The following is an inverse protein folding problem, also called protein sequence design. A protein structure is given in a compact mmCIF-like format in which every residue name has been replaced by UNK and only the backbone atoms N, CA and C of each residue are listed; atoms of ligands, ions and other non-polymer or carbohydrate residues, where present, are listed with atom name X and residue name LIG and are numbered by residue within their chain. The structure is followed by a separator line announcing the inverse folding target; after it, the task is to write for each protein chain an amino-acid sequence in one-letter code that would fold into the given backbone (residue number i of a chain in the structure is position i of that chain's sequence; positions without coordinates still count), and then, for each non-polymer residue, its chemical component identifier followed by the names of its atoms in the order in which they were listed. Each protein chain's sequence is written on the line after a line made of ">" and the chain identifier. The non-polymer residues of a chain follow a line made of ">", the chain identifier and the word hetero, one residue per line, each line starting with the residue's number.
data_IF_512933236087
#
_entry.id   IF_512933236087
#
_cell.length_a   1.000
_cell.length_b   1.000
_cell.length_c   1.000
_cell.angle_alpha   90.00
_cell.angle_beta   90.00
_cell.angle_gamma   90.00
#
_symmetry.space_group_name_H-M   'P 1'
#
loop_
_entity.id
_entity.type
_entity.pdbx_description
1 polymer ?
#
# COMPACT_ATOMS: atom_id res chain seq x y z
N UNK A 1 -16.28 -15.53 -33.16
CA UNK A 1 -15.09 -14.26 -32.78
C UNK A 1 -15.24 -14.28 -31.33
N UNK A 2 -13.96 -14.14 -30.89
CA UNK A 2 -14.12 -14.14 -29.48
C UNK A 2 -14.56 -12.77 -28.47
N UNK A 3 -15.08 -12.52 -27.94
CA UNK A 3 -16.11 -11.64 -27.07
C UNK A 3 -14.97 -10.71 -26.88
N UNK A 4 -13.84 -11.23 -25.85
CA UNK A 4 -12.52 -10.38 -25.16
C UNK A 4 -11.14 -10.86 -26.25
N UNK A 5 -10.55 -9.81 -25.92
CA UNK A 5 -8.76 -9.70 -26.25
C UNK A 5 -8.02 -10.56 -25.60
N UNK A 6 -8.21 -10.70 -24.34
CA UNK A 6 -7.32 -10.53 -23.33
C UNK A 6 -7.90 -10.69 -21.74
N UNK A 7 -7.82 -12.32 -21.39
CA UNK A 7 -7.70 -12.68 -19.99
C UNK A 7 -6.74 -12.25 -19.42
N UNK A 8 -7.12 -11.91 -18.17
CA UNK A 8 -5.93 -11.26 -17.27
C UNK A 8 -6.76 -12.14 -15.76
N UNK A 9 -5.60 -13.09 -15.13
CA UNK A 9 -6.31 -13.53 -13.85
C UNK A 9 -5.30 -13.19 -12.57
N UNK A 10 -5.91 -12.50 -11.72
CA UNK A 10 -5.47 -12.11 -10.65
C UNK A 10 -5.52 -13.24 -9.38
N UNK A 11 -3.89 -12.86 -8.76
CA UNK A 11 -3.96 -13.32 -7.36
C UNK A 11 -4.89 -12.74 -6.49
N UNK A 12 -5.35 -14.01 -5.70
CA UNK A 12 -5.54 -13.37 -4.19
C UNK A 12 -5.32 -12.66 -3.27
N UNK A 13 -5.64 -11.71 -2.47
CA UNK A 13 -5.27 -11.58 -1.18
C UNK A 13 -5.51 -12.46 -0.54
N UNK A 14 -4.68 -12.61 0.29
CA UNK A 14 -4.86 -13.40 1.65
C UNK A 14 -4.22 -13.35 2.84
N UNK A 15 -5.17 -13.55 4.10
CA UNK A 15 -5.31 -13.16 4.81
C UNK A 15 -4.37 -14.07 5.95
N UNK A 16 -3.69 -13.76 7.23
CA UNK A 16 -2.91 -14.12 8.04
C UNK A 16 -3.81 -14.98 9.29
N UNK A 17 -4.65 -16.05 9.45
CA UNK A 17 -4.67 -16.93 10.12
C UNK A 17 -3.99 -17.14 11.30
N UNK A 18 -4.63 -16.93 12.89
CA UNK A 18 -3.95 -17.18 13.93
C UNK A 18 -4.71 -18.42 14.48
N UNK A 19 -4.36 -18.73 15.34
CA UNK A 19 -4.73 -20.61 15.93
C UNK A 19 -4.03 -20.74 16.85
N UNK A 20 -5.32 -20.73 17.92
CA UNK A 20 -4.90 -21.98 19.46
C UNK A 20 -4.90 -23.02 19.04
N UNK A 21 -4.50 -23.91 20.55
CA UNK A 21 -4.12 -24.97 20.32
C UNK A 21 -5.05 -25.78 21.63
N UNK A 22 -5.92 -26.79 21.24
CA UNK A 22 -6.54 -27.05 22.11
C UNK A 22 -6.49 -28.43 22.57
N UNK A 23 -5.88 -29.15 23.71
CA UNK A 23 -5.62 -30.07 24.56
C UNK A 23 -6.93 -31.15 24.31
N UNK A 24 -6.56 -32.16 23.48
CA UNK A 24 -7.68 -33.05 23.08
C UNK A 24 -8.51 -33.41 24.55
N UNK A 25 -9.93 -33.63 24.67
CA UNK A 25 -10.52 -33.69 25.85
C UNK A 25 -11.05 -33.23 26.78
N UNK A 26 -10.37 -31.88 26.61
CA UNK A 26 -10.26 -30.77 27.96
C UNK A 26 -10.99 -29.00 27.12
N UNK A 27 -10.76 -28.63 28.08
CA UNK A 27 -10.79 -26.95 27.62
C UNK A 27 -9.66 -25.95 28.13
N UNK A 28 -8.87 -26.69 27.88
CA UNK A 28 -7.47 -26.08 28.31
C UNK A 28 -6.59 -26.37 26.99
N UNK A 29 -5.51 -24.76 26.87
CA UNK A 29 -5.24 -24.10 25.77
C UNK A 29 -3.69 -24.22 25.73
N UNK A 30 -2.92 -24.21 24.37
CA UNK A 30 -1.47 -24.05 24.81
C UNK A 30 -1.08 -23.78 24.28
N UNK A 31 0.34 -22.95 24.16
CA UNK A 31 0.92 -21.73 23.56
C UNK A 31 1.68 -22.58 22.45
N UNK A 32 2.03 -21.86 21.26
CA UNK A 32 2.53 -22.76 20.52
C UNK A 32 4.01 -23.43 20.32
N UNK A 33 4.73 -22.78 21.22
CA UNK A 33 5.79 -23.59 21.74
C UNK A 33 5.88 -24.58 22.53
N UNK A 34 4.91 -24.70 22.81
CA UNK A 34 4.57 -25.92 23.91
C UNK A 34 3.88 -26.67 23.39
N UNK A 35 3.07 -26.80 22.21
CA UNK A 35 2.43 -27.85 21.55
C UNK A 35 2.37 -29.29 21.45
N UNK A 36 4.04 -29.71 21.02
CA UNK A 36 4.44 -30.53 20.76
C UNK A 36 4.36 -31.38 22.29
N UNK A 37 4.14 -31.15 23.32
CA UNK A 37 4.31 -31.79 24.42
C UNK A 37 2.64 -32.35 24.79
N UNK A 38 1.66 -32.08 24.35
CA UNK A 38 0.35 -32.26 24.36
C UNK A 38 -0.55 -33.13 23.23
N UNK A 39 -1.45 -33.94 23.61
CA UNK A 39 -2.38 -34.08 21.99
C UNK A 39 -3.10 -32.91 21.57
N UNK A 40 -2.92 -32.18 20.87
CA UNK A 40 -3.76 -31.13 20.47
C UNK A 40 -4.49 -31.48 19.49
N UNK A 41 -5.61 -30.13 19.14
CA UNK A 41 -6.43 -29.92 17.99
C UNK A 41 -6.03 -28.21 18.00
N UNK A 42 -5.46 -27.57 16.29
CA UNK A 42 -5.79 -26.66 15.95
C UNK A 42 -6.87 -26.04 16.02
N UNK A 43 -7.40 -25.02 16.20
CA UNK A 43 -8.36 -23.91 15.88
C UNK A 43 -8.29 -22.81 15.70
N UNK A 44 -8.74 -22.42 14.45
CA UNK A 44 -8.76 -20.59 14.24
C UNK A 44 -9.31 -20.00 15.05
N UNK A 45 -9.09 -18.84 15.03
CA UNK A 45 -9.04 -17.62 16.15
C UNK A 45 -9.03 -16.12 15.43
N UNK A 46 -10.18 -15.68 16.01
CA UNK A 46 -10.31 -14.45 15.46
C UNK A 46 -9.32 -13.25 15.22
N UNK A 47 -8.78 -13.00 14.27
CA UNK A 47 -7.47 -12.27 14.06
C UNK A 47 -7.44 -10.88 15.24
N UNK A 48 -8.61 -10.30 15.22
CA UNK A 48 -9.17 -8.93 16.31
C UNK A 48 -8.72 -9.40 17.55
N UNK A 49 -8.39 -10.45 18.45
CA UNK A 49 -8.58 -10.72 19.43
C UNK A 49 -6.81 -11.21 19.54
N UNK A 50 -6.07 -10.80 18.80
CA UNK A 50 -4.62 -11.64 18.85
C UNK A 50 -3.71 -10.28 18.43
N UNK A 51 -2.66 -9.97 19.13
CA UNK A 51 -1.83 -8.92 19.23
C UNK A 51 -0.30 -9.36 18.64
N UNK A 52 0.27 -9.04 17.86
CA UNK A 52 1.53 -9.63 17.85
C UNK A 52 2.09 -11.10 18.44
N UNK A 53 1.28 -11.65 17.63
CA UNK A 53 0.78 -13.15 18.07
C UNK A 53 0.76 -13.61 19.53
N UNK A 54 0.29 -12.47 20.24
CA UNK A 54 -0.62 -13.08 21.46
C UNK A 54 -1.80 -12.56 21.64
N UNK A 55 -2.30 -13.56 22.43
CA UNK A 55 -3.62 -14.17 22.38
C UNK A 55 -4.27 -12.94 23.65
N UNK A 56 -5.42 -12.03 23.24
CA UNK A 56 -6.40 -11.36 24.79
C UNK A 56 -7.11 -12.96 25.25
N UNK A 57 -6.52 -12.96 26.33
CA UNK A 57 -7.16 -14.49 26.77
C UNK A 57 -8.59 -14.37 27.68
N UNK A 58 -9.09 -13.03 27.71
CA UNK A 58 -10.18 -12.90 28.02
C UNK A 58 -10.96 -12.42 27.04
N UNK A 59 -10.63 -11.73 26.11
CA UNK A 59 -11.68 -11.07 24.95
C UNK A 59 -11.73 -12.99 24.22
N UNK A 60 -10.73 -13.87 24.32
CA UNK A 60 -11.04 -15.48 23.83
C UNK A 60 -12.12 -15.99 24.65
N UNK A 61 -12.19 -16.06 25.91
CA UNK A 61 -13.53 -16.56 26.81
C UNK A 61 -14.65 -15.79 26.45
N UNK A 62 -14.79 -14.41 25.99
CA UNK A 62 -16.07 -14.08 26.04
C UNK A 62 -16.17 -13.98 24.18
N UNK A 63 -14.99 -14.52 23.52
CA UNK A 63 -15.92 -14.39 22.25
C UNK A 63 -16.78 -16.40 21.38
N UNK A 64 -16.49 -16.49 22.17
CA UNK A 64 -17.39 -18.04 22.04
C UNK A 64 -18.12 -18.76 23.39
N UNK A 65 -19.25 -18.97 23.40
CA UNK A 65 -19.52 -19.68 24.84
C UNK A 65 -19.23 -21.15 25.55
N UNK A 66 -18.95 -21.54 24.73
CA UNK A 66 -18.02 -22.94 24.66
C UNK A 66 -16.39 -22.21 25.06
N UNK A 67 -15.79 -21.28 25.23
CA UNK A 67 -14.78 -21.26 25.78
C UNK A 67 -14.85 -20.13 26.96
N UNK A 68 -15.61 -19.93 27.59
CA UNK A 68 -16.09 -19.13 28.59
C UNK A 68 -15.05 -19.46 30.05
N UNK A 69 -14.35 -20.84 30.07
CA UNK A 69 -14.04 -21.50 30.94
C UNK A 69 -12.87 -22.08 30.40
N UNK A 70 -12.23 -21.80 29.71
CA UNK A 70 -10.72 -21.75 29.03
C UNK A 70 -9.85 -21.23 30.14
N UNK A 71 -9.39 -22.27 30.07
CA UNK A 71 -7.71 -22.43 30.91
C UNK A 71 -6.74 -22.35 29.77
N UNK A 72 -5.67 -22.19 30.04
CA UNK A 72 -4.34 -21.80 28.86
C UNK A 72 -2.77 -21.79 29.79
N UNK A 73 -2.03 -22.74 29.21
CA UNK A 73 -0.51 -22.99 29.39
C UNK A 73 0.48 -22.12 28.61
N UNK A 74 0.56 -21.13 29.68
CA UNK A 74 1.18 -20.10 28.92
C UNK A 74 3.07 -20.60 28.51
N UNK A 75 3.20 -19.47 27.29
CA UNK A 75 4.79 -19.42 27.74
C UNK A 75 4.98 -17.96 27.87
N UNK A 76 6.55 -18.35 29.14
CA UNK A 76 6.65 -16.95 29.34
C UNK A 76 5.83 -15.68 29.82
N UNK A 77 4.72 -16.30 30.53
CA UNK A 77 3.61 -15.44 30.92
C UNK A 77 2.19 -15.22 29.84
N UNK A 78 2.81 -15.57 28.59
CA UNK A 78 1.92 -15.46 27.47
C UNK A 78 0.87 -16.62 26.48
N UNK A 79 0.32 -16.35 26.31
CA UNK A 79 0.14 -17.54 25.36
C UNK A 79 0.36 -16.54 23.88
N UNK A 80 0.92 -17.53 23.37
CA UNK A 80 1.34 -17.21 21.87
C UNK A 80 0.94 -18.25 21.19
N UNK A 81 0.24 -17.75 19.84
CA UNK A 81 -0.46 -18.35 18.63
C UNK A 81 0.12 -18.80 17.80
N UNK A 82 -0.02 -19.65 17.21
CA UNK A 82 0.61 -20.21 15.79
C UNK A 82 -0.47 -19.17 14.52
N UNK A 83 -0.18 -18.73 12.91
CA UNK A 83 0.15 -18.61 12.59
C UNK A 83 0.25 -19.28 10.71
N UNK A 84 -0.28 -18.79 10.19
CA UNK A 84 -0.58 -19.05 8.66
C UNK A 84 -1.61 -18.22 7.86
N UNK A 85 -0.26 -17.96 6.39
CA UNK A 85 -1.41 -17.07 5.20
C UNK A 85 -1.96 -17.88 4.36
N UNK A 86 -3.63 -17.96 4.33
CA UNK A 86 -4.52 -18.62 4.19
C UNK A 86 -5.36 -17.73 3.37
N UNK A 87 -6.22 -18.11 2.72
CA UNK A 87 -7.57 -17.67 1.85
C UNK A 87 -7.87 -16.81 2.37
N UNK A 88 -8.95 -15.19 3.04
CA UNK A 88 -9.17 -14.78 3.69
C UNK A 88 -10.76 -15.56 3.39
N UNK A 89 -11.24 -15.88 4.75
CA UNK A 89 -12.80 -16.27 5.03
C UNK A 89 -13.36 -16.63 6.52
N UNK A 90 -14.47 -16.19 6.33
CA UNK A 90 -15.17 -15.99 7.47
C UNK A 90 -15.07 -16.94 8.53
N UNK A 91 -15.08 -18.26 8.19
CA UNK A 91 -15.10 -19.54 8.76
C UNK A 91 -13.55 -19.61 9.60
N UNK A 92 -12.35 -19.04 8.56
CA UNK A 92 -11.33 -18.94 9.57
C UNK A 92 -10.87 -17.35 10.07
N UNK A 93 -11.62 -16.94 10.12
CA UNK A 93 -11.94 -15.77 11.65
C UNK A 93 -10.44 -14.32 10.75
N UNK A 94 -10.27 -14.56 9.85
CA UNK A 94 -8.83 -14.04 8.80
C UNK A 94 -9.07 -12.97 7.99
N UNK A 95 -10.63 -12.57 7.89
CA UNK A 95 -10.94 -11.28 7.09
C UNK A 95 -10.93 -9.69 7.69
N UNK A 96 -10.31 -9.08 6.66
CA UNK A 96 -9.99 -7.88 6.83
C UNK A 96 -11.45 -7.06 6.34
N UNK A 97 -12.07 -6.17 7.23
CA UNK A 97 -13.07 -5.63 6.86
C UNK A 97 -12.59 -4.13 5.42
N UNK A 98 -12.95 -4.31 4.44
CA UNK A 98 -13.02 -2.95 3.65
C UNK A 98 -13.17 -1.83 4.10
N UNK A 99 -14.77 -2.40 4.94
CA UNK A 99 -15.22 -0.54 5.36
C UNK A 99 -14.32 -0.09 6.32
N UNK A 100 -13.70 -0.89 7.25
CA UNK A 100 -12.69 -0.71 8.68
C UNK A 100 -11.34 0.27 8.05
N UNK A 101 -11.22 -0.20 7.09
CA UNK A 101 -9.91 0.45 6.14
C UNK A 101 -9.81 1.76 5.85
N UNK A 102 -11.48 1.68 5.71
CA UNK A 102 -11.77 2.95 4.83
C UNK A 102 -12.35 4.42 5.31
N UNK A 103 -12.84 3.61 6.94
CA UNK A 103 -12.98 4.76 7.55
C UNK A 103 -11.91 5.38 8.56
N UNK A 104 -10.74 4.34 8.60
CA UNK A 104 -9.42 4.97 9.14
C UNK A 104 -8.13 5.60 8.28
N UNK A 105 -8.32 4.94 7.03
CA UNK A 105 -7.12 5.65 5.81
C UNK A 105 -7.88 6.09 4.70
N UNK A 106 -9.06 6.01 4.01
CA UNK A 106 -9.77 6.40 3.16
C UNK A 106 -9.69 5.50 2.33
N UNK A 107 -10.79 5.46 1.33
CA UNK A 107 -10.73 4.58 0.27
C UNK A 107 -9.91 5.16 -1.00
N UNK A 108 -9.12 5.61 -1.25
CA UNK A 108 -7.94 5.98 -2.08
C UNK A 108 -6.43 5.33 -1.46
N UNK A 109 -6.74 5.49 -0.34
CA UNK A 109 -5.29 4.93 0.34
C UNK A 109 -5.65 2.53 0.24
N UNK A 110 -7.14 2.52 0.52
CA UNK A 110 -7.46 0.99 0.63
C UNK A 110 -6.85 0.62 -0.89
N UNK A 111 -7.27 1.08 -2.37
CA UNK A 111 -6.87 1.51 -3.73
C UNK A 111 -5.74 1.04 -4.03
N UNK A 112 -4.91 1.62 -3.61
CA UNK A 112 -3.59 2.41 -3.80
C UNK A 112 -2.26 0.99 -2.76
N UNK A 113 -3.02 1.01 -2.09
CA UNK A 113 -2.24 -0.38 -1.18
C UNK A 113 -2.38 -1.85 -1.74
N UNK A 114 -4.06 -1.95 -1.97
CA UNK A 114 -4.59 -3.46 -3.06
C UNK A 114 -3.49 -3.28 -4.52
N UNK A 115 -3.57 -2.58 -5.24
CA UNK A 115 -2.27 -2.20 -6.21
C UNK A 115 -0.74 -1.97 -5.27
N UNK A 116 -0.39 -2.04 -4.71
CA UNK A 116 1.25 -1.68 -4.32
C UNK A 116 1.55 -3.06 -3.47
N UNK A 117 0.72 -4.34 -3.00
CA UNK A 117 1.22 -5.86 -2.12
C UNK A 117 2.16 -6.37 -3.35
N UNK A 118 2.20 -6.16 -4.83
CA UNK A 118 3.05 -6.58 -5.68
C UNK A 118 2.16 -7.13 -7.06
N UNK A 119 2.72 -8.04 -7.66
CA UNK A 119 1.75 -8.05 -9.23
C UNK A 119 0.94 -8.74 -8.98
N UNK A 120 -0.03 -8.18 -10.37
CA UNK A 120 -1.04 -8.59 -10.20
C UNK A 120 -1.37 -10.34 -9.85
N UNK A 121 -0.71 -10.65 -10.61
CA UNK A 121 -1.58 -12.59 -10.93
C UNK A 121 -0.72 -13.25 -9.84
N UNK A 122 -0.17 -12.50 -8.84
CA UNK A 122 0.82 -13.43 -7.57
C UNK A 122 -0.36 -12.79 -6.55
N UNK A 123 -0.73 -13.84 -6.12
CA UNK A 123 -1.30 -14.20 -4.74
C UNK A 123 -0.63 -13.61 -3.24
N UNK A 124 -1.08 -12.21 -2.53
CA UNK A 124 -0.47 -11.84 -1.03
C UNK A 124 -0.90 -11.66 -0.20
N UNK A 125 -0.39 -11.75 1.41
CA UNK A 125 -1.01 -11.73 2.11
C UNK A 125 -1.17 -10.33 2.73
N UNK A 126 -2.30 -9.99 3.18
CA UNK A 126 -2.42 -8.76 3.64
C UNK A 126 -1.19 -8.50 4.89
N UNK A 127 -1.05 -7.34 4.60
CA UNK A 127 -0.64 -6.90 5.90
C UNK A 127 -0.57 -5.01 6.08
N UNK A 128 -1.69 -5.19 7.17
CA UNK A 128 -2.15 -3.78 8.14
C UNK A 128 -1.29 -2.77 8.48
N UNK A 129 0.22 -3.08 8.73
CA UNK A 129 1.05 -2.30 8.86
C UNK A 129 1.74 -1.56 7.71
N UNK A 130 1.41 -1.77 6.53
CA UNK A 130 1.85 -1.41 5.43
C UNK A 130 1.20 -0.18 4.33
N UNK A 131 -0.20 -0.10 5.33
CA UNK A 131 -0.94 0.34 4.52
C UNK A 131 -0.24 1.90 5.15
N UNK A 132 -0.01 2.23 5.66
CA UNK A 132 0.20 3.44 6.75
C UNK A 132 1.68 4.04 5.45
N UNK A 133 2.21 3.31 4.97
CA UNK A 133 3.15 3.81 3.85
C UNK A 133 2.70 4.36 2.89
N UNK A 134 1.67 3.97 2.28
CA UNK A 134 0.58 4.35 1.40
C UNK A 134 -0.37 5.82 1.95
N UNK A 135 -0.88 5.69 2.98
CA UNK A 135 -1.58 6.73 3.53
C UNK A 135 -0.64 8.02 3.25
N UNK A 136 0.73 7.66 3.99
CA UNK A 136 1.46 8.86 4.26
C UNK A 136 2.39 9.52 3.10
N UNK A 137 2.33 8.27 1.78
CA UNK A 137 2.20 8.92 0.86
C UNK A 137 1.25 10.22 0.51
N UNK A 138 0.02 9.70 0.19
CA UNK A 138 -1.16 10.06 -0.26
C UNK A 138 -0.88 12.02 0.78
N UNK A 139 -0.60 11.83 1.77
CA UNK A 139 -0.90 12.79 2.55
C UNK A 139 0.32 13.82 2.19
N UNK A 140 1.54 13.52 1.99
CA UNK A 140 2.54 14.45 0.90
C UNK A 140 2.33 14.72 -0.58
N UNK A 141 1.80 13.66 -0.66
CA UNK A 141 1.40 14.10 -2.37
C UNK A 141 0.15 15.79 -2.33
N UNK A 142 -0.25 15.04 -1.21
CA UNK A 142 -1.72 16.82 -0.90
C UNK A 142 -0.54 17.83 -0.98
N UNK A 143 0.22 17.94 -0.33
CA UNK A 143 0.88 18.83 0.17
C UNK A 143 2.16 19.34 -0.55
N UNK A 144 2.23 19.41 -2.10
CA UNK A 144 2.82 19.68 -2.96
C UNK A 144 1.82 20.66 -3.72
N UNK A 145 0.08 20.60 -3.09
CA UNK A 145 -0.68 21.96 -3.56
C UNK A 145 -0.29 22.63 -2.68
N UNK A 146 0.01 22.76 -1.71
CA UNK A 146 0.16 24.02 -0.36
C UNK A 146 1.10 24.63 -0.04
N UNK A 147 1.08 25.89 0.38
CA UNK A 147 1.76 26.53 1.03
C UNK A 147 1.69 26.88 2.61
N UNK A 148 1.77 26.47 3.39
CA UNK A 148 1.43 26.40 4.86
C UNK A 148 0.58 25.55 4.45
N UNK A 149 -1.31 25.86 5.16
CA UNK A 149 -2.20 25.34 5.38
C UNK A 149 -3.27 26.17 3.85
N UNK A 150 -2.49 26.69 3.41
CA UNK A 150 -3.67 27.16 2.58
C UNK A 150 -3.23 26.44 0.80
N UNK A 151 -3.80 26.39 0.12
CA UNK A 151 -3.74 25.78 -1.29
C UNK A 151 -3.01 26.69 -2.40
N UNK A 152 -2.20 26.75 -2.81
CA UNK A 152 -1.27 27.36 -3.72
C UNK A 152 -0.08 26.84 -4.88
N UNK A 153 -0.35 27.16 -6.28
CA UNK A 153 -0.22 26.51 -7.12
C UNK A 153 0.24 27.78 -7.99
N UNK A 154 1.50 27.82 -8.56
CA UNK A 154 2.11 28.64 -9.14
C UNK A 154 2.35 28.65 -10.13
N UNK A 155 1.88 29.68 -11.53
CA UNK A 155 1.61 29.73 -12.62
C UNK A 155 3.48 29.76 -13.41
N UNK A 156 4.38 30.01 -12.85
CA UNK A 156 5.56 30.20 -13.07
C UNK A 156 5.91 28.79 -14.27
N UNK A 157 7.34 29.03 -14.86
CA UNK A 157 7.83 28.10 -15.92
C UNK A 157 8.40 27.18 -14.92
N UNK A 158 8.03 26.14 -15.72
CA UNK A 158 9.22 24.91 -14.62
C UNK A 158 10.49 24.84 -15.16
N UNK A 159 10.84 24.60 -14.06
CA UNK A 159 12.64 24.25 -14.45
C UNK A 159 12.60 23.20 -15.12
N UNK A 160 14.06 22.61 -15.64
CA UNK A 160 14.34 21.21 -16.31
C UNK A 160 14.22 20.31 -15.46
N UNK A 161 14.71 20.31 -14.60
CA UNK A 161 14.81 19.14 -13.49
C UNK A 161 13.28 19.13 -12.95
N UNK A 162 12.24 20.11 -12.84
CA UNK A 162 10.84 19.24 -12.35
C UNK A 162 9.93 18.64 -13.56
N UNK A 163 10.72 19.11 -15.37
CA UNK A 163 9.97 18.62 -15.86
C UNK A 163 10.61 17.20 -16.76
N UNK A 164 11.83 17.10 -16.20
CA UNK A 164 12.14 15.62 -16.14
C UNK A 164 11.91 14.60 -15.54
N UNK A 165 11.31 14.87 -14.04
CA UNK A 165 10.64 14.25 -12.82
C UNK A 165 9.19 13.76 -13.21
N UNK A 166 8.64 15.02 -13.80
CA UNK A 166 6.97 14.62 -14.34
C UNK A 166 7.23 13.41 -15.72
N UNK A 167 7.95 14.05 -16.52
CA UNK A 167 8.19 13.35 -17.91
C UNK A 167 8.18 11.94 -17.34
N UNK A 168 9.45 11.25 -16.77
CA UNK A 168 9.73 10.21 -16.19
C UNK A 168 8.92 9.24 -15.69
N UNK A 169 8.44 10.04 -14.92
CA UNK A 169 6.99 9.71 -13.91
C UNK A 169 5.78 9.15 -14.99
N UNK A 170 5.32 10.16 -15.71
CA UNK A 170 4.26 9.78 -16.81
C UNK A 170 4.71 8.61 -17.41
N UNK A 171 5.83 8.76 -17.93
CA UNK A 171 5.94 7.28 -19.13
C UNK A 171 6.38 6.09 -18.37
N UNK A 172 7.07 5.92 -16.92
CA UNK A 172 6.70 5.37 -16.35
C UNK A 172 5.40 4.54 -15.74
N UNK A 173 4.58 5.18 -16.08
CA UNK A 173 3.23 4.73 -15.22
C UNK A 173 2.36 4.43 -16.45
N UNK A 174 2.32 5.38 -17.52
CA UNK A 174 1.52 4.64 -18.58
C UNK A 174 2.56 2.94 -19.31
N UNK A 175 3.69 3.15 -19.12
CA UNK A 175 4.29 1.70 -19.61
C UNK A 175 3.59 0.39 -18.53
N UNK A 176 3.45 1.12 -17.22
CA UNK A 176 2.88 -0.02 -15.95
C UNK A 176 1.43 -0.37 -15.90
N UNK A 177 0.48 0.71 -16.59
CA UNK A 177 -0.68 0.11 -17.27
C UNK A 177 -0.67 -0.96 -18.07
N UNK A 178 -0.23 -0.34 -18.88
CA UNK A 178 -0.42 -1.04 -19.97
C UNK A 178 0.21 -2.75 -19.79
N UNK A 179 1.47 -2.64 -18.94
CA UNK A 179 1.53 -4.05 -18.58
C UNK A 179 1.11 -4.48 -17.63
N UNK A 180 -0.11 -4.16 -16.54
CA UNK A 180 -1.01 -4.29 -15.54
C UNK A 180 0.49 -4.51 -14.40
N UNK A 181 1.56 -3.89 -14.44
CA UNK A 181 2.39 -3.28 -13.79
C UNK A 181 2.06 -2.38 -12.28
N UNK A 182 0.76 -2.52 -11.54
CA UNK A 182 0.45 -0.93 -10.78
C UNK A 182 1.27 -1.31 -9.57
N UNK A 183 1.69 -2.41 -8.72
CA UNK A 183 2.60 -2.24 -8.12
C UNK A 183 3.64 -1.86 -8.14
N UNK A 184 4.42 -1.33 -9.33
CA UNK A 184 5.72 -0.42 -9.79
C UNK A 184 5.32 1.21 -9.80
N UNK A 185 4.22 1.23 -10.58
CA UNK A 185 3.50 2.89 -10.53
C UNK A 185 3.39 3.48 -9.33
N UNK A 186 2.64 3.05 -8.58
CA UNK A 186 3.07 3.78 -6.66
C UNK A 186 4.37 3.92 -6.17
N UNK A 187 5.32 3.17 -6.27
CA UNK A 187 6.75 3.94 -5.90
C UNK A 187 6.97 4.91 -6.85
N UNK A 188 7.27 4.76 -8.10
CA UNK A 188 7.52 5.96 -8.92
C UNK A 188 6.67 7.18 -8.64
N UNK A 189 5.17 7.07 -8.15
CA UNK A 189 4.74 8.38 -7.67
C UNK A 189 5.10 8.78 -6.64
N UNK A 190 5.78 7.74 -5.27
CA UNK A 190 6.60 8.34 -4.33
C UNK A 190 7.67 9.02 -4.60
N UNK A 191 8.18 8.81 -5.31
CA UNK A 191 9.59 8.90 -5.87
C UNK A 191 9.23 10.53 -6.69
N UNK A 192 8.76 10.88 -7.44
CA UNK A 192 7.96 11.78 -7.75
C UNK A 192 7.92 12.66 -7.41
N UNK A 193 6.74 12.62 -5.64
CA UNK A 193 6.27 13.36 -4.80
C UNK A 193 7.76 13.60 -4.15
N UNK A 194 8.75 12.67 -3.83
CA UNK A 194 9.87 13.47 -2.92
C UNK A 194 11.03 13.94 -3.93
N UNK A 195 10.92 13.95 -5.16
CA UNK A 195 12.20 14.63 -5.63
C UNK A 195 11.55 16.13 -6.24
N UNK A 196 10.12 16.34 -6.51
CA UNK A 196 9.02 17.47 -6.15
C UNK A 196 9.32 18.49 -5.20
N UNK A 197 9.14 17.25 -4.02
CA UNK A 197 9.20 18.38 -2.62
C UNK A 197 10.78 18.46 -2.40
N UNK A 198 11.32 18.16 -2.81
CA UNK A 198 12.94 18.61 -2.78
C UNK A 198 13.26 19.92 -3.20
N UNK A 199 12.46 20.00 -5.03
CA UNK A 199 12.54 20.83 -5.89
C UNK A 199 11.63 22.37 -5.28
N UNK A 200 11.02 21.75 -4.46
CA UNK A 200 9.82 22.47 -3.82
C UNK A 200 8.67 23.10 -5.06
N UNK A 201 8.97 22.42 -5.53
CA UNK A 201 7.97 22.74 -7.01
C UNK A 201 6.90 22.50 -6.25
N UNK A 202 5.76 23.77 -6.79
CA UNK A 202 4.35 24.08 -6.67
C UNK A 202 3.83 24.56 -8.09
N UNK A 203 4.39 24.08 -9.41
CA UNK A 203 3.93 24.68 -10.23
C UNK A 203 2.75 23.99 -11.21
N UNK A 204 1.68 24.41 -11.34
CA UNK A 204 0.96 24.24 -12.09
C UNK A 204 1.03 22.95 -13.56
N UNK A 205 2.00 23.47 -14.24
CA UNK A 205 2.04 22.84 -15.47
C UNK A 205 2.90 21.59 -15.15
N UNK A 206 3.32 21.45 -13.69
CA UNK A 206 4.08 20.37 -13.31
C UNK A 206 2.55 19.08 -12.48
N UNK A 207 2.15 19.90 -11.77
CA UNK A 207 0.89 19.39 -11.09
C UNK A 207 -0.56 18.93 -11.52
N UNK A 208 -0.71 19.84 -12.55
CA UNK A 208 -2.06 19.37 -13.02
C UNK A 208 -1.48 17.80 -14.09
N UNK A 209 -0.42 17.51 -15.07
CA UNK A 209 -0.49 16.38 -15.64
C UNK A 209 -0.20 15.15 -14.75
N UNK A 210 0.70 15.64 -13.54
CA UNK A 210 0.36 14.49 -12.19
C UNK A 210 -0.58 14.02 -11.73
N UNK A 211 -1.77 15.14 -11.23
CA UNK A 211 -2.68 14.95 -10.60
C UNK A 211 -3.94 13.65 -11.81
N UNK A 212 -3.99 14.18 -13.22
CA UNK A 212 -4.30 13.27 -14.15
C UNK A 212 -3.80 11.90 -14.11
N UNK A 213 -2.55 11.89 -14.02
CA UNK A 213 -1.73 10.40 -14.18
C UNK A 213 -2.11 9.64 -12.85
N UNK A 214 -2.64 10.12 -11.91
CA UNK A 214 -2.59 9.67 -10.41
C UNK A 214 -4.25 9.35 -10.19
N UNK A 215 -5.21 10.14 -10.85
CA UNK A 215 -6.91 9.81 -10.78
C UNK A 215 -7.17 8.44 -11.10
N UNK A 216 -6.70 7.43 -11.66
CA UNK A 216 -7.09 6.15 -11.87
C UNK A 216 -6.76 5.55 -10.66
N UNK A 217 -5.59 5.63 -9.82
CA UNK A 217 -5.02 5.05 -8.73
C UNK A 217 -6.00 5.76 -7.46
N UNK A 218 -6.30 7.08 -7.27
CA UNK A 218 -6.52 7.78 -6.27
C UNK A 218 -7.69 8.68 -6.69
N UNK A 219 -8.75 8.14 -7.34
CA UNK A 219 -9.77 9.43 -7.83
C UNK A 219 -10.14 10.25 -7.33
N UNK A 220 -10.62 10.21 -5.81
CA UNK A 220 -11.04 10.80 -5.11
C UNK A 220 -10.40 12.00 -4.82
N UNK A 221 -9.34 11.77 -4.42
CA UNK A 221 -7.89 13.30 -4.03
C UNK A 221 -7.93 13.56 -5.22
N UNK A 222 -7.36 12.79 -6.68
CA UNK A 222 -6.82 13.45 -8.07
C UNK A 222 -8.58 14.48 -8.08
N UNK A 223 -9.72 13.94 -7.96
CA UNK A 223 -11.24 14.70 -8.15
C UNK A 223 -10.87 16.31 -7.63
N UNK A 224 -10.64 16.05 -6.01
CA UNK A 224 -10.70 17.42 -5.25
C UNK A 224 -9.44 18.20 -5.91
N UNK A 225 -8.75 17.59 -5.74
CA UNK A 225 -7.20 18.37 -6.09
C UNK A 225 -7.73 19.12 -7.76
N UNK A 226 -8.39 18.46 -8.49
CA UNK A 226 -8.76 18.81 -9.97
C UNK A 226 -9.87 20.46 -9.88
N UNK A 227 -10.78 19.91 -8.81
CA UNK A 227 -11.32 21.02 -8.47
C UNK A 227 -10.67 22.77 -7.86
N UNK A 228 -10.20 22.20 -7.24
CA UNK A 228 -9.23 23.07 -6.44
C UNK A 228 -8.34 24.05 -7.66
N UNK A 229 -7.72 23.03 -8.60
CA UNK A 229 -7.37 23.72 -9.53
C UNK A 229 -8.17 24.95 -10.52
N UNK A 230 -9.23 24.85 -10.50
CA UNK A 230 -10.03 25.30 -11.27
C UNK A 230 -10.89 24.81 -12.26
N UNK A 231 -11.12 23.36 -12.31
CA UNK A 231 -11.58 22.71 -13.32
C UNK A 231 -13.19 22.75 -12.75
N UNK A 232 -14.21 22.96 -13.85
CA UNK A 232 -15.43 22.93 -13.51
C UNK A 232 -16.01 21.22 -13.72
N UNK A 233 -15.19 20.68 -14.83
CA UNK A 233 -15.82 19.16 -15.54
C UNK A 233 -14.99 18.07 -14.50
N UNK A 234 -15.27 16.87 -14.50
CA UNK A 234 -14.61 15.61 -13.72
C UNK A 234 -13.29 15.57 -14.48
N UNK A 235 -12.65 15.00 -13.52
CA UNK A 235 -11.22 15.06 -14.04
C UNK A 235 -11.34 13.62 -14.84
N UNK A 236 -12.16 12.61 -14.91
CA UNK A 236 -12.31 11.40 -15.05
C UNK A 236 -12.47 11.81 -17.08
N UNK A 237 -12.53 12.66 -17.67
CA UNK A 237 -12.89 13.30 -19.17
C UNK A 237 -11.62 13.87 -19.95
N UNK A 238 -10.74 13.80 -18.76
CA UNK A 238 -9.34 14.36 -19.33
C UNK A 238 -8.63 12.96 -20.05
N UNK A 239 -7.74 13.35 -21.08
CA UNK A 239 -7.17 12.11 -21.50
C UNK A 239 -5.97 12.41 -20.72
N UNK A 240 -5.01 10.45 -20.77
CA UNK A 240 -4.26 10.68 -20.05
C UNK A 240 -2.45 11.38 -20.13
N UNK A 241 -1.76 12.12 -19.42
CA UNK A 241 -0.33 13.13 -20.07
C UNK A 241 -0.02 12.10 -20.68
N UNK A 242 0.53 13.03 -21.77
CA UNK A 242 2.05 12.70 -22.69
C UNK A 242 3.25 13.20 -22.02
N UNK A 243 4.31 11.85 -22.57
CA UNK A 243 5.34 12.72 -22.16
C UNK A 243 6.43 13.15 -23.33
N UNK A 244 7.54 13.58 -23.24
CA UNK A 244 8.08 14.05 -24.60
C UNK A 244 9.91 13.62 -24.21
N UNK A 245 10.27 13.19 -24.91
CA UNK A 245 12.03 12.93 -24.63
C UNK A 245 12.58 13.48 -24.53
N UNK A 246 12.53 15.22 -25.25
CA UNK A 246 13.15 15.85 -24.97
C UNK A 246 13.69 16.16 -23.54
N UNK A 247 12.57 16.15 -22.42
CA UNK A 247 13.16 15.98 -21.20
C UNK A 247 13.59 14.85 -20.43
N UNK A 248 13.66 13.71 -20.80
CA UNK A 248 13.84 12.55 -20.46
C UNK A 248 16.11 12.52 -20.82
N UNK A 249 16.40 13.11 -21.94
CA UNK A 249 17.62 13.29 -22.38
C UNK A 249 18.60 14.04 -21.25
N UNK A 250 19.27 12.96 -20.65
CA UNK A 250 20.70 13.56 -20.05
C UNK A 250 21.70 14.68 -20.99
N UNK A 251 21.94 15.29 -20.62
CA UNK A 251 22.99 16.14 -21.67
C UNK A 251 23.99 16.16 -21.20
N UNK A 252 24.74 15.62 -20.15
CA UNK A 252 25.78 14.78 -18.90
C UNK A 252 25.68 14.03 -18.56
N UNK A 253 26.75 13.05 -19.16
CA UNK A 253 27.12 11.73 -17.58
C UNK A 253 28.01 12.48 -16.53
N UNK A 254 27.81 12.07 -15.48
CA UNK A 254 28.86 12.24 -14.27
C UNK A 254 29.75 11.40 -14.00
N UNK A 255 30.58 10.92 -14.37
CA UNK A 255 31.55 9.38 -14.18
C UNK A 255 32.18 10.11 -12.53
N UNK A 256 31.56 8.99 -11.25
CA UNK A 256 32.24 8.88 -10.51
C UNK A 256 33.99 8.98 -10.42
N UNK A 257 35.13 9.09 -10.48
CA UNK A 257 36.56 9.23 -10.04
C UNK A 257 36.53 8.34 -8.99
N UNK A 258 37.34 7.49 -8.60
CA UNK A 258 37.15 7.06 -7.83
C UNK A 258 38.92 6.22 -7.56
N UNK A 259 39.71 7.01 -6.38
CA UNK A 259 40.92 6.55 -5.88
C UNK A 259 41.15 5.68 -4.71
N UNK A 260 41.68 4.47 -4.69
CA UNK A 260 41.49 3.84 -3.57
C UNK A 260 40.39 3.08 -3.11
N UNK A 261 39.41 3.27 -3.89
CA UNK A 261 38.18 2.71 -3.47
C UNK A 261 37.31 3.98 -3.05
N UNK A 262 37.64 4.64 -3.00
CA UNK A 262 36.82 6.49 -2.34
C UNK A 262 36.66 7.57 -3.85
N UNK A 263 35.54 7.98 -3.76
CA UNK A 263 34.84 8.73 -4.65
C UNK A 263 35.54 9.95 -4.40
N UNK A 264 36.58 10.71 -5.19
CA UNK A 264 37.29 11.62 -4.77
C UNK A 264 36.44 13.30 -5.65
N UNK A 265 36.01 13.25 -7.00
CA UNK A 265 35.30 14.30 -7.79
C UNK A 265 34.21 13.38 -9.29
N UNK A 266 33.22 13.74 -9.36
CA UNK A 266 32.79 13.68 -10.69
C UNK A 266 33.47 13.98 -12.08
N UNK A 267 33.34 13.57 -12.98
CA UNK A 267 33.59 14.51 -14.67
C UNK A 267 32.61 14.41 -15.27
#
# INVERSE_FOLDING_TARGET
>A
EEPFKKLINQGMIQGRSNFVYRIQGTNTFVSVGLKDQYKTTEIHVDVNIVKNDVLDQDAFRAWMPEYANAEFILENGKYICGWAIEKMSKSMFNVVNPDTIIEEYGADTLRLYEMFLGPLEFSKPWDTQGIDGVYKFLRKFWRLFQVGENFSVSDETPSREELKVLHKTIKKVEYDIENFSFNTSIPAFMICTNELTALKCNKRAVLEPLVIALAPFAPHMAEELWSLLGHSQSITKESFPKWEEKFLVEDAFEYPVSFNGKVRFKL
#
